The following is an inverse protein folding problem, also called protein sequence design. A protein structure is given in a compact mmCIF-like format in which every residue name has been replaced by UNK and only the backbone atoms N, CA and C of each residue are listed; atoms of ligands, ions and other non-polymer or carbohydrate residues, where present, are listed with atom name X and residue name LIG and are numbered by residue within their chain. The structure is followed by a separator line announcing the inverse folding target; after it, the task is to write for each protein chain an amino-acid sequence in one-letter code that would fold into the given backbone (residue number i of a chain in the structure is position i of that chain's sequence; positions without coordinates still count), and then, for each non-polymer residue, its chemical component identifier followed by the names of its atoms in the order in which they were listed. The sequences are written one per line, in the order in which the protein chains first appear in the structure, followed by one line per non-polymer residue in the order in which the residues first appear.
data_IF_609063866095
#
_entry.id   IF_609063866095
#
_cell.length_a   1.000
_cell.length_b   1.000
_cell.length_c   1.000
_cell.angle_alpha   90.00
_cell.angle_beta   90.00
_cell.angle_gamma   90.00
#
_symmetry.space_group_name_H-M   'P 1'
#
loop_
_entity.id
_entity.type
_entity.pdbx_description
1 polymer ?
#
# COMPACT_ATOMS: atom_id res chain seq x y z
N UNK A 1 3.91 11.24 25.34
CA UNK A 1 3.80 11.86 23.62
C UNK A 1 2.73 10.20 23.48
N UNK A 2 2.02 11.17 22.51
CA UNK A 2 0.94 10.22 21.24
C UNK A 2 2.03 9.36 20.40
N UNK A 3 1.78 8.43 19.36
CA UNK A 3 2.28 7.66 18.39
C UNK A 3 2.08 8.93 17.32
N UNK A 4 1.06 9.26 16.91
CA UNK A 4 1.12 10.71 15.92
C UNK A 4 2.21 11.38 16.38
N UNK A 5 1.96 12.42 17.20
CA UNK A 5 2.64 13.41 18.05
C UNK A 5 4.65 12.97 17.35
N UNK A 6 4.78 11.78 18.36
CA UNK A 6 5.88 11.44 18.11
C UNK A 6 6.36 11.26 16.74
N UNK A 7 5.43 10.80 15.66
CA UNK A 7 6.08 10.65 14.23
C UNK A 7 5.98 12.41 13.50
N UNK A 8 5.46 12.98 13.81
CA UNK A 8 5.02 14.98 13.26
C UNK A 8 6.56 15.32 13.53
N UNK A 9 6.88 15.32 15.15
CA UNK A 9 8.11 15.87 15.70
C UNK A 9 9.11 15.38 14.95
N UNK A 10 9.27 13.67 14.93
CA UNK A 10 10.28 13.23 14.10
C UNK A 10 10.70 14.12 12.84
N UNK A 11 9.38 14.12 12.44
CA UNK A 11 9.53 15.05 10.68
C UNK A 11 9.79 16.52 10.62
N UNK A 12 9.61 17.05 11.90
CA UNK A 12 9.92 18.49 12.15
C UNK A 12 11.59 18.31 12.35
N UNK A 13 12.04 17.30 12.93
CA UNK A 13 13.64 17.59 13.50
C UNK A 13 13.46 17.70 15.04
N UNK A 14 12.48 17.89 16.20
CA UNK A 14 12.46 17.97 17.31
C UNK A 14 12.65 16.90 17.88
N UNK A 15 12.91 16.81 19.16
CA UNK A 15 13.19 15.79 20.20
C UNK A 15 11.61 14.82 20.52
N UNK A 16 12.21 13.89 20.46
CA UNK A 16 11.62 12.62 20.71
C UNK A 16 11.51 11.85 22.06
N UNK A 17 9.98 11.54 22.67
CA UNK A 17 10.43 10.04 24.01
C UNK A 17 11.49 8.94 23.47
N UNK A 18 11.00 8.47 21.99
CA UNK A 18 11.53 7.31 21.10
C UNK A 18 11.95 7.65 19.66
N UNK A 19 12.70 6.91 19.33
CA UNK A 19 12.46 6.86 17.76
C UNK A 19 11.11 6.06 17.11
N UNK A 20 10.47 6.80 16.64
CA UNK A 20 8.95 5.77 16.04
C UNK A 20 9.27 5.12 15.09
N UNK A 21 8.53 4.11 14.93
CA UNK A 21 8.85 2.87 14.28
C UNK A 21 7.97 2.71 13.52
N UNK A 22 7.87 1.69 12.46
CA UNK A 22 7.03 1.28 10.88
C UNK A 22 7.99 0.36 10.41
N UNK A 23 6.84 -1.07 10.39
CA UNK A 23 7.18 -2.22 9.42
C UNK A 23 6.65 -2.38 7.80
N UNK A 24 7.12 -2.83 7.03
CA UNK A 24 6.44 -3.08 5.93
C UNK A 24 5.95 -4.40 5.16
N UNK A 25 4.58 -4.83 5.35
CA UNK A 25 5.15 -6.27 4.66
C UNK A 25 3.81 -5.98 3.44
N UNK A 26 3.41 -6.96 2.89
CA UNK A 26 2.55 -7.35 1.77
C UNK A 26 1.50 -8.60 2.24
N UNK A 27 0.38 -7.94 2.69
CA UNK A 27 -0.40 -9.17 3.09
C UNK A 27 -0.30 -10.60 2.40
N UNK A 28 -0.81 -11.67 2.89
CA UNK A 28 -1.17 -12.55 2.05
C UNK A 28 -2.47 -12.63 0.72
N UNK A 29 -2.02 -13.16 -0.10
CA UNK A 29 -3.01 -13.20 -1.54
C UNK A 29 -3.89 -13.12 -0.94
N UNK A 30 -4.51 -14.60 -0.60
CA UNK A 30 -5.81 -14.67 -0.06
C UNK A 30 -6.75 -13.92 0.73
N UNK A 31 -5.59 -12.96 1.51
CA UNK A 31 -6.51 -11.63 1.85
C UNK A 31 -6.77 -10.94 1.26
N UNK A 32 -6.68 -10.84 0.03
CA UNK A 32 -6.48 -9.77 -1.34
C UNK A 32 -7.86 -10.68 -2.32
N UNK A 33 -7.54 -12.06 -2.41
CA UNK A 33 -8.41 -12.29 -2.70
C UNK A 33 -10.12 -12.65 -2.21
N UNK A 34 -9.82 -12.26 -0.74
CA UNK A 34 -10.94 -11.96 0.16
C UNK A 34 -11.72 -10.39 0.31
N UNK A 35 -11.14 -10.03 -0.44
CA UNK A 35 -12.16 -8.41 -0.93
C UNK A 35 -11.64 -7.72 0.15
N UNK A 36 -12.00 -6.42 0.07
CA UNK A 36 -11.42 -4.94 1.04
C UNK A 36 -12.45 -5.47 2.53
N UNK A 37 -13.14 -6.28 3.08
CA UNK A 37 -13.00 -6.69 4.22
C UNK A 37 -12.31 -7.14 5.06
N UNK A 38 -11.87 -8.40 4.33
CA UNK A 38 -10.44 -8.91 4.85
C UNK A 38 -8.85 -7.75 4.84
N UNK A 39 -8.86 -7.10 3.99
CA UNK A 39 -8.18 -6.16 3.50
C UNK A 39 -7.99 -5.22 4.55
N UNK A 40 -9.03 -4.71 5.21
CA UNK A 40 -9.29 -3.16 6.46
C UNK A 40 -8.93 -4.32 7.67
N UNK A 41 -9.93 -5.42 7.31
CA UNK A 41 -9.17 -6.68 9.01
C UNK A 41 -7.90 -6.92 9.31
N UNK A 42 -7.03 -6.78 7.85
CA UNK A 42 -5.76 -7.46 8.32
C UNK A 42 -4.59 -6.53 8.85
N UNK A 43 -5.36 -5.15 7.83
CA UNK A 43 -4.26 -3.55 8.21
C UNK A 43 -4.66 -3.04 9.94
N UNK A 44 -6.07 -3.50 9.92
CA UNK A 44 -6.64 -3.04 12.07
C UNK A 44 -5.53 -4.12 12.64
N UNK A 45 -5.65 -5.64 12.72
CA UNK A 45 -5.40 -6.45 13.57
C UNK A 45 -3.76 -6.13 13.10
N UNK A 46 -2.97 -5.99 12.05
CA UNK A 46 -1.41 -5.42 12.22
C UNK A 46 -1.15 -4.49 13.00
N UNK A 47 -1.86 -3.24 12.76
CA UNK A 47 -1.71 -2.33 13.95
C UNK A 47 -1.81 -2.82 15.36
N UNK A 48 -2.58 -3.40 15.41
CA UNK A 48 -2.99 -3.75 16.89
C UNK A 48 -1.78 -4.59 17.49
N UNK A 49 -1.36 -5.66 16.74
CA UNK A 49 -0.42 -6.65 16.95
C UNK A 49 0.59 -5.99 17.50
N UNK A 50 1.47 -5.00 16.46
CA UNK A 50 2.52 -4.30 16.43
C UNK A 50 2.65 -3.01 17.01
N UNK A 51 1.45 -2.72 17.52
CA UNK A 51 1.74 -1.21 18.03
C UNK A 51 2.50 -0.47 17.27
N UNK A 52 2.34 -0.27 16.40
CA UNK A 52 3.16 1.06 15.65
C UNK A 52 2.82 1.85 15.71
N UNK A 53 3.77 2.95 15.36
CA UNK A 53 3.69 4.51 15.38
C UNK A 53 2.91 4.71 13.73
N UNK A 54 3.64 4.09 13.02
CA UNK A 54 3.28 4.41 11.56
C UNK A 54 2.25 3.40 10.61
N UNK A 55 0.95 3.25 10.62
CA UNK A 55 0.35 2.45 9.49
C UNK A 55 0.37 2.51 8.41
N UNK A 56 1.18 1.69 7.41
CA UNK A 56 1.02 2.32 6.35
C UNK A 56 0.37 1.05 6.06
N UNK A 57 -0.83 2.03 4.95
CA UNK A 57 -1.70 1.07 4.20
C UNK A 57 -1.41 1.03 2.93
N UNK A 58 -0.99 -0.88 2.81
CA UNK A 58 -1.03 -1.29 1.52
C UNK A 58 -1.62 -0.95 0.84
N UNK A 59 -1.26 -0.96 -0.58
CA UNK A 59 -2.01 -1.00 -1.73
C UNK A 59 -1.92 -2.17 -2.73
N UNK A 60 -2.63 -3.00 -1.76
CA UNK A 60 -2.76 -4.68 -2.30
C UNK A 60 -3.45 -4.54 -3.70
N UNK A 61 -4.31 -3.50 -4.17
CA UNK A 61 -4.87 -3.30 -5.64
C UNK A 61 -4.85 -2.77 -6.61
N UNK A 62 -2.99 -3.61 -6.87
CA UNK A 62 -2.26 -3.39 -7.59
C UNK A 62 -2.85 -3.49 -9.35
N UNK A 63 -2.60 -2.57 -10.20
CA UNK A 63 -2.54 -2.37 -11.19
C UNK A 63 -1.71 -3.87 -11.86
N UNK A 64 -2.28 -4.62 -12.38
CA UNK A 64 -1.54 -6.26 -13.10
C UNK A 64 -2.77 -5.81 -14.46
N UNK A 65 -2.52 -6.06 -15.97
CA UNK A 65 -2.56 -6.17 -16.52
C UNK A 65 -2.71 -7.53 -16.85
N UNK A 66 -4.14 -8.34 -17.34
CA UNK A 66 -4.22 -9.31 -17.71
C UNK A 66 -3.51 -10.26 -18.69
N UNK A 67 -3.11 -9.39 -19.65
CA UNK A 67 -1.65 -9.44 -20.42
C UNK A 67 -0.80 -9.05 -19.75
N UNK A 68 0.60 -10.13 -20.34
CA UNK A 68 2.01 -9.91 -20.02
C UNK A 68 2.40 -8.34 -20.79
N UNK A 69 3.28 -7.32 -20.55
CA UNK A 69 3.57 -6.81 -21.23
C UNK A 69 4.92 -6.97 -21.73
N UNK A 70 5.23 -7.50 -22.83
CA UNK A 70 6.85 -8.20 -23.24
C UNK A 70 7.41 -7.26 -24.35
N UNK A 71 6.76 -6.96 -25.46
CA UNK A 71 6.76 -6.34 -26.31
C UNK A 71 6.29 -4.92 -26.74
N UNK A 72 6.80 -3.98 -27.78
CA UNK A 72 6.36 -2.46 -27.66
C UNK A 72 4.64 -2.31 -28.31
N UNK A 73 4.36 -3.44 -28.85
CA UNK A 73 2.65 -3.29 -29.25
C UNK A 73 1.72 -3.52 -28.09
N UNK A 74 2.09 -4.54 -27.12
CA UNK A 74 1.59 -4.56 -25.73
C UNK A 74 1.26 -3.61 -25.22
N UNK A 75 2.06 -2.65 -25.48
CA UNK A 75 1.50 -1.47 -24.52
C UNK A 75 0.25 -0.87 -24.66
N UNK A 76 -0.21 -1.11 -26.16
CA UNK A 76 -1.83 -1.00 -26.85
C UNK A 76 -2.76 -1.87 -25.77
N UNK A 77 -2.51 -2.76 -24.71
CA UNK A 77 -3.46 -3.73 -24.09
C UNK A 77 -3.46 -2.93 -22.37
N UNK A 78 -2.66 -1.86 -22.33
CA UNK A 78 -2.97 -1.09 -21.34
C UNK A 78 -4.61 -0.75 -21.31
N UNK A 79 -5.13 -1.14 -20.01
CA UNK A 79 -6.67 0.05 -20.28
C UNK A 79 -6.57 1.22 -19.06
N UNK A 80 -6.77 2.55 -19.67
CA UNK A 80 -7.16 3.40 -18.91
C UNK A 80 -7.72 2.96 -17.58
N UNK A 81 -7.16 3.21 -16.49
CA UNK A 81 -7.57 3.26 -15.23
C UNK A 81 -8.45 4.58 -15.25
N UNK A 82 -10.02 4.97 -14.67
CA UNK A 82 -10.31 5.98 -13.90
C UNK A 82 -10.85 5.46 -12.59
N UNK A 83 -11.73 6.98 -12.02
CA UNK A 83 -11.90 6.95 -10.74
C UNK A 83 -12.89 5.62 -10.35
N UNK A 84 -13.50 5.19 -11.36
CA UNK A 84 -14.59 4.00 -11.23
C UNK A 84 -14.42 3.01 -11.08
N UNK A 85 -12.99 2.73 -11.89
CA UNK A 85 -12.39 1.43 -11.86
C UNK A 85 -12.24 0.87 -10.09
N UNK A 86 -12.63 -0.16 -10.66
CA UNK A 86 -12.64 -1.17 -9.17
C UNK A 86 -11.45 -1.42 -8.32
N UNK A 87 -10.13 -1.17 -8.57
CA UNK A 87 -8.58 -1.22 -7.74
C UNK A 87 -8.94 0.20 -7.24
N UNK A 88 -9.64 1.25 -7.90
CA UNK A 88 -9.48 2.95 -7.19
C UNK A 88 -10.55 2.87 -6.01
N UNK A 89 -11.60 2.16 -6.65
CA UNK A 89 -12.74 2.78 -5.51
C UNK A 89 -12.50 1.46 -4.38
N UNK A 90 -12.05 -0.06 -4.58
CA UNK A 90 -11.43 -0.82 -3.31
C UNK A 90 -10.44 -0.01 -2.54
N UNK A 91 -9.53 0.71 -3.13
CA UNK A 91 -8.21 1.29 -2.57
C UNK A 91 -8.74 2.61 -1.90
N UNK A 92 -9.63 3.11 -2.51
CA UNK A 92 -10.23 4.53 -1.59
C UNK A 92 -11.28 3.70 -0.46
N UNK A 93 -12.07 2.89 -0.63
CA UNK A 93 -13.09 2.30 0.72
C UNK A 93 -12.01 2.00 2.03
N UNK A 94 -11.15 1.45 1.62
CA UNK A 94 -9.60 1.08 2.58
C UNK A 94 -9.61 1.85 3.04
N UNK A 95 -9.16 2.89 2.53
CA UNK A 95 -8.29 4.16 2.77
C UNK A 95 -9.21 4.62 4.19
N UNK A 96 -10.37 4.78 3.59
CA UNK A 96 -11.56 5.44 4.31
C UNK A 96 -12.02 4.76 5.32
N UNK A 97 -11.56 3.23 5.06
CA UNK A 97 -12.57 2.71 6.63
C UNK A 97 -11.26 2.76 7.60
N UNK A 98 -10.32 2.14 6.97
CA UNK A 98 -8.66 2.44 8.49
C UNK A 98 -8.83 3.71 8.86
N UNK A 99 -9.03 4.40 7.80
CA UNK A 99 -8.85 6.33 8.62
C UNK A 99 -9.81 6.53 9.80
N UNK A 100 -11.41 6.25 9.56
CA UNK A 100 -12.43 6.15 10.33
C UNK A 100 -11.90 5.58 11.34
N UNK A 101 -11.60 4.06 11.43
CA UNK A 101 -11.06 3.26 12.49
C UNK A 101 -10.08 3.11 13.40
N UNK A 102 -8.86 4.01 12.78
CA UNK A 102 -7.58 4.67 12.98
C UNK A 102 -8.01 5.93 14.33
N UNK A 103 -8.83 5.97 14.02
CA UNK A 103 -9.38 7.66 14.79
C UNK A 103 -7.96 8.48 15.19
N UNK A 104 -7.06 8.94 14.65
CA UNK A 104 -6.17 9.76 15.04
C UNK A 104 -5.02 8.89 15.96
N UNK A 105 -5.28 7.37 16.27
CA UNK A 105 -4.31 6.62 17.13
C UNK A 105 -2.78 6.66 16.54
N UNK A 106 -2.34 6.42 15.34
CA UNK A 106 -1.43 6.55 14.81
C UNK A 106 -1.44 6.95 13.87
N UNK A 107 0.03 7.18 13.05
CA UNK A 107 0.07 8.05 11.71
C UNK A 107 -0.33 7.06 10.52
N UNK A 108 -0.82 7.52 9.80
CA UNK A 108 -1.48 6.38 8.59
C UNK A 108 -0.44 7.21 7.18
N UNK A 109 -0.28 6.03 6.56
CA UNK A 109 0.88 6.29 5.41
C UNK A 109 -0.30 5.50 4.11
N UNK A 110 -0.83 6.16 3.25
CA UNK A 110 -1.56 5.41 2.15
C UNK A 110 -0.43 5.71 1.29
N UNK A 111 -0.36 4.48 0.64
CA UNK A 111 0.68 4.02 -0.83
C UNK A 111 -0.08 4.24 -1.94
N UNK A 112 0.88 4.46 -3.07
CA UNK A 112 0.80 3.98 -4.29
C UNK A 112 1.99 3.48 -4.96
N UNK A 113 1.93 2.47 -6.09
CA UNK A 113 2.70 2.29 -6.66
C UNK A 113 3.28 3.52 -7.68
N UNK A 114 4.23 3.37 -7.84
CA UNK A 114 5.24 4.33 -8.62
C UNK A 114 4.97 3.35 -10.34
N UNK A 115 4.57 4.59 -11.47
CA UNK A 115 4.94 4.12 -12.89
C UNK A 115 5.69 2.87 -12.87
N UNK A 116 6.51 2.32 -12.98
CA UNK A 116 7.87 1.62 -12.62
C UNK A 116 7.43 0.03 -12.21
N UNK A 117 7.17 0.29 -10.86
CA UNK A 117 6.52 -0.71 -10.18
C UNK A 117 5.43 -1.83 -10.72
N UNK A 118 4.25 -0.57 -11.07
CA UNK A 118 3.34 -1.10 -11.79
C UNK A 118 3.79 -1.55 -12.89
N UNK A 119 4.39 -1.49 -13.71
CA UNK A 119 4.62 -1.81 -15.04
C UNK A 119 5.80 -3.01 -14.86
N UNK A 120 6.58 -3.79 -13.70
CA UNK A 120 7.35 -4.61 -13.39
C UNK A 120 5.79 -5.41 -13.26
N UNK A 121 4.98 -5.43 -12.38
CA UNK A 121 3.70 -6.27 -12.05
C UNK A 121 2.80 -7.10 -13.55
N UNK A 122 3.19 -5.65 -14.12
CA UNK A 122 2.26 -6.13 -15.87
C UNK A 122 3.24 -7.28 -16.70
N UNK A 123 4.65 -6.69 -16.80
CA UNK A 123 5.51 -7.55 -17.32
C UNK A 123 5.61 -9.14 -16.93
N UNK A 124 5.17 -9.57 -16.29
CA UNK A 124 5.46 -10.51 -15.76
C UNK A 124 7.12 -11.29 -15.00
N UNK A 125 7.54 -10.27 -14.95
CA UNK A 125 8.62 -10.17 -14.22
C UNK A 125 8.82 -9.29 -12.65
N UNK A 126 9.74 -10.04 -11.86
CA UNK A 126 9.88 -9.33 -10.89
C UNK A 126 11.14 -8.42 -10.67
N UNK A 127 10.97 -7.16 -9.66
CA UNK A 127 12.42 -6.24 -10.18
C UNK A 127 13.47 -6.59 -9.46
N UNK A 128 12.67 -7.38 -7.71
CA UNK A 128 14.16 -8.40 -6.80
C UNK A 128 14.63 -9.58 -7.87
N UNK A 129 14.37 -9.90 -8.93
CA UNK A 129 14.75 -11.04 -9.52
C UNK A 129 15.50 -10.65 -10.94
N UNK A 130 15.19 -9.81 -11.60
CA UNK A 130 15.88 -8.84 -12.82
C UNK A 130 16.68 -7.86 -12.65
N UNK A 131 17.71 -8.21 -12.13
CA UNK A 131 18.87 -7.01 -11.75
C UNK A 131 19.09 -6.43 -13.15
N UNK A 132 19.12 -6.91 -14.55
CA UNK A 132 19.46 -6.74 -15.65
C UNK A 132 18.74 -5.44 -16.36
N UNK A 133 17.27 -4.83 -15.34
CA UNK A 133 16.72 -3.99 -15.61
C UNK A 133 17.07 -2.73 -15.01
N UNK A 134 17.58 -2.54 -13.85
CA UNK A 134 18.83 -1.39 -13.29
C UNK A 134 19.78 -1.33 -14.25
#
# INVERSE_FOLDING_TARGET
MNKMERVIKTLAGEQTDHAPMGFWLHFPTDVIEQGVDAQVAAHLEYKEKTQTDILKIMNENEMRTTNKIQTIDDWKKITRLTKNSKLITDQVEILNRIVTENDGECFLLGTVHGLMASLSHSSGHSYSYSPELM
#
